data_IF_308184412182
#
_entry.id   IF_308184412182
#
_cell.length_a   1.000
_cell.length_b   1.000
_cell.length_c   1.000
_cell.angle_alpha   90.00
_cell.angle_beta   90.00
_cell.angle_gamma   90.00
#
_symmetry.space_group_name_H-M   'P 1'
#
loop_
_entity.id
_entity.type
_entity.pdbx_description
1 polymer ?
#
# COMPACT_ATOMS: atom_id res chain seq x y z
N UNK A 1 -13.24 46.98 2.58
CA UNK A 1 -11.97 47.95 2.77
C UNK A 1 -11.70 47.81 1.28
N UNK A 2 -11.30 48.30 0.43
CA UNK A 2 -11.02 48.26 -0.94
C UNK A 2 -9.47 48.30 -0.72
N UNK A 3 -9.13 46.79 -1.03
CA UNK A 3 -7.43 46.75 -1.04
C UNK A 3 -6.78 47.47 -2.14
N UNK A 4 -6.81 48.48 -1.87
CA UNK A 4 -5.23 49.21 -2.96
C UNK A 4 -4.76 47.92 -3.54
N UNK A 5 -4.51 47.51 -4.09
CA UNK A 5 -4.11 46.41 -5.21
C UNK A 5 -3.26 47.27 -5.85
N UNK A 6 -1.72 46.84 -5.46
CA UNK A 6 -0.35 46.90 -6.14
C UNK A 6 -0.46 47.50 -7.23
N UNK A 7 -0.66 48.85 -7.33
CA UNK A 7 -0.58 50.10 -8.93
C UNK A 7 0.55 49.64 -9.84
N UNK A 8 0.94 49.01 -10.53
CA UNK A 8 1.91 48.42 -10.62
C UNK A 8 2.79 49.83 -11.89
N UNK A 9 1.72 50.38 -12.34
CA UNK A 9 1.99 51.99 -13.02
C UNK A 9 2.14 52.56 -11.94
N UNK A 10 1.73 52.81 -10.53
CA UNK A 10 2.15 53.90 -9.98
C UNK A 10 3.86 53.42 -9.73
N UNK A 11 4.30 52.68 -9.50
CA UNK A 11 5.49 52.18 -9.63
C UNK A 11 6.40 52.28 -10.66
N UNK A 12 6.27 52.14 -11.98
CA UNK A 12 6.30 52.04 -12.80
C UNK A 12 6.58 53.85 -13.32
N UNK A 13 5.69 54.59 -13.09
CA UNK A 13 6.02 56.11 -12.53
C UNK A 13 6.95 56.55 -12.17
N UNK A 14 7.05 55.76 -10.88
CA UNK A 14 8.29 56.33 -9.70
C UNK A 14 9.53 56.18 -10.50
N UNK A 15 9.55 55.05 -11.09
CA UNK A 15 11.12 55.03 -12.09
C UNK A 15 11.41 55.42 -13.63
N UNK A 16 10.33 56.19 -14.04
CA UNK A 16 10.95 56.33 -15.23
C UNK A 16 11.33 57.79 -15.23
N UNK A 17 12.33 58.72 -13.96
CA UNK A 17 12.95 59.38 -14.05
C UNK A 17 14.13 59.35 -13.79
N UNK A 18 14.27 57.87 -12.99
CA UNK A 18 15.82 57.36 -13.30
C UNK A 18 15.97 56.88 -14.94
N UNK A 19 15.22 56.02 -15.72
CA UNK A 19 15.71 55.44 -16.79
C UNK A 19 15.70 57.08 -17.81
N UNK A 20 15.17 57.78 -17.63
CA UNK A 20 15.37 59.22 -18.67
C UNK A 20 16.62 59.70 -17.99
N UNK A 21 17.14 59.71 -16.62
CA UNK A 21 18.67 60.32 -16.06
C UNK A 21 19.38 59.02 -17.02
N UNK A 22 19.71 57.97 -16.90
CA UNK A 22 20.63 57.30 -17.32
C UNK A 22 20.78 57.14 -18.41
N UNK A 23 19.18 57.51 -19.72
CA UNK A 23 19.43 58.01 -21.28
C UNK A 23 20.35 59.15 -21.44
N UNK A 24 20.31 60.04 -20.47
CA UNK A 24 20.81 61.55 -20.71
C UNK A 24 22.38 61.47 -20.15
N UNK A 25 22.22 60.57 -19.63
CA UNK A 25 24.39 60.57 -19.11
C UNK A 25 24.66 59.93 -20.10
N UNK A 26 24.03 58.95 -20.62
CA UNK A 26 24.54 58.54 -22.19
C UNK A 26 24.78 58.60 -23.22
N UNK A 27 23.99 59.75 -23.31
CA UNK A 27 23.74 60.61 -24.72
C UNK A 27 24.90 61.71 -24.21
N UNK A 28 24.93 62.14 -23.58
CA UNK A 28 26.28 63.23 -23.20
C UNK A 28 27.82 62.46 -23.14
N UNK A 29 27.64 60.83 -22.35
CA UNK A 29 28.95 60.37 -22.86
C UNK A 29 29.37 59.92 -24.09
N UNK A 30 28.04 59.86 -25.10
CA UNK A 30 28.36 59.20 -26.50
C UNK A 30 28.76 60.91 -27.06
N UNK A 31 28.19 61.84 -26.88
CA UNK A 31 28.64 63.33 -27.35
C UNK A 31 30.55 63.21 -26.90
N UNK A 32 30.88 63.68 -25.97
CA UNK A 32 32.10 63.09 -25.27
C UNK A 32 32.88 62.61 -25.99
N UNK A 33 32.35 61.15 -26.04
CA UNK A 33 33.11 60.50 -27.24
C UNK A 33 33.77 60.56 -28.71
N UNK A 34 32.46 61.34 -29.22
CA UNK A 34 32.55 61.66 -30.49
C UNK A 34 33.74 62.86 -30.28
N UNK A 35 33.34 64.51 -29.39
CA UNK A 35 34.31 64.94 -29.54
C UNK A 35 35.82 64.63 -29.27
N UNK A 36 36.06 63.58 -28.60
CA UNK A 36 37.57 62.96 -28.50
C UNK A 36 37.99 62.72 -29.98
N UNK A 37 37.22 62.18 -30.50
CA UNK A 37 37.57 61.26 -31.68
C UNK A 37 37.49 62.59 -33.04
N UNK A 38 36.92 63.58 -32.80
CA UNK A 38 36.74 64.92 -33.96
C UNK A 38 38.20 65.48 -33.35
N UNK A 39 38.56 65.52 -32.33
CA UNK A 39 39.51 66.17 -32.05
C UNK A 39 40.87 66.05 -32.43
N UNK A 40 40.97 64.24 -32.12
CA UNK A 40 42.02 63.66 -32.83
C UNK A 40 42.02 63.44 -34.03
N UNK A 41 41.02 63.27 -34.87
CA UNK A 41 41.22 63.97 -36.60
C UNK A 41 41.64 65.69 -36.49
N UNK A 42 40.85 66.57 -35.66
CA UNK A 42 41.71 67.59 -36.44
C UNK A 42 42.44 68.02 -36.17
N UNK A 43 43.97 66.99 -35.13
CA UNK A 43 44.98 66.85 -34.46
C UNK A 43 45.47 66.40 -35.36
N UNK A 44 45.62 65.13 -36.51
CA UNK A 44 46.60 64.78 -37.02
C UNK A 44 46.28 65.79 -38.97
N UNK A 45 45.37 66.72 -39.16
CA UNK A 45 45.62 67.63 -40.06
C UNK A 45 45.98 68.89 -39.82
N UNK A 46 45.77 69.74 -38.63
CA UNK A 46 46.21 70.86 -38.93
C UNK A 46 47.76 71.08 -37.69
N UNK A 47 48.27 70.28 -37.18
CA UNK A 47 49.35 70.82 -36.60
C UNK A 47 49.18 70.82 -34.60
N UNK A 48 50.67 71.28 -34.44
CA UNK A 48 50.40 71.78 -32.73
C UNK A 48 49.81 73.54 -32.89
N UNK A 49 48.79 74.01 -33.76
CA UNK A 49 48.29 75.49 -33.11
C UNK A 49 47.61 75.72 -32.06
N UNK A 50 47.78 77.36 -31.90
CA UNK A 50 47.42 77.48 -30.38
C UNK A 50 46.24 77.37 -29.86
N UNK A 51 45.00 77.52 -31.07
CA UNK A 51 43.66 76.95 -30.79
C UNK A 51 43.95 75.16 -30.52
N UNK A 52 44.42 74.61 -31.32
CA UNK A 52 44.32 73.20 -31.06
C UNK A 52 44.77 72.80 -29.79
N UNK A 53 45.87 73.42 -28.90
CA UNK A 53 45.99 73.71 -26.87
C UNK A 53 44.51 74.07 -26.50
N UNK A 54 44.26 75.35 -26.43
CA UNK A 54 42.88 75.63 -26.28
C UNK A 54 41.48 74.46 -26.35
N UNK A 55 41.44 73.81 -27.40
CA UNK A 55 40.76 72.73 -27.83
C UNK A 55 40.76 71.47 -26.84
N UNK A 56 42.53 70.82 -26.34
CA UNK A 56 42.81 70.00 -25.91
C UNK A 56 42.40 70.20 -24.61
N UNK A 57 42.31 71.92 -23.62
CA UNK A 57 42.37 71.81 -22.66
C UNK A 57 40.26 72.41 -22.32
N UNK A 58 40.01 72.46 -23.32
CA UNK A 58 38.69 72.50 -23.28
C UNK A 58 37.63 71.15 -23.59
N UNK A 59 38.62 69.93 -24.66
CA UNK A 59 37.88 68.64 -24.12
C UNK A 59 38.27 67.74 -23.25
N UNK A 60 39.42 67.97 -22.42
CA UNK A 60 39.68 67.90 -20.88
C UNK A 60 38.61 68.15 -19.99
N UNK A 61 38.49 69.16 -19.68
CA UNK A 61 37.20 70.12 -18.99
C UNK A 61 35.64 68.69 -19.17
N UNK A 62 35.41 69.17 -20.05
CA UNK A 62 34.36 68.36 -20.81
C UNK A 62 34.17 66.74 -20.41
N UNK A 63 35.36 66.00 -20.51
CA UNK A 63 36.03 64.43 -19.98
C UNK A 63 35.47 64.73 -18.40
N UNK A 64 36.26 65.81 -17.80
CA UNK A 64 36.11 65.99 -16.28
C UNK A 64 34.19 66.09 -15.93
N UNK A 65 33.96 67.02 -16.61
CA UNK A 65 32.44 66.94 -16.30
C UNK A 65 31.83 66.04 -16.71
N UNK A 66 31.77 65.30 -17.48
CA UNK A 66 31.27 63.80 -18.13
C UNK A 66 31.95 62.84 -16.66
N UNK A 67 32.84 62.67 -16.28
CA UNK A 67 33.29 61.86 -15.30
C UNK A 67 32.65 62.32 -13.96
N UNK A 68 32.48 63.44 -13.70
CA UNK A 68 31.30 64.19 -12.06
C UNK A 68 30.03 63.65 -12.53
N UNK A 69 29.88 63.92 -13.85
CA UNK A 69 28.10 63.27 -13.44
C UNK A 69 27.62 61.89 -13.68
N UNK A 70 28.24 61.07 -14.32
CA UNK A 70 28.67 60.08 -13.94
C UNK A 70 28.46 59.07 -12.93
N UNK A 71 29.40 59.90 -12.03
CA UNK A 71 29.53 59.35 -10.47
C UNK A 71 28.42 60.09 -9.37
N UNK A 72 28.21 61.26 -9.70
CA UNK A 72 26.93 61.32 -9.34
C UNK A 72 25.61 61.17 -9.50
N UNK A 73 25.60 60.88 -11.24
CA UNK A 73 24.31 60.06 -11.37
C UNK A 73 24.40 59.08 -10.66
N UNK A 74 25.19 58.05 -10.58
CA UNK A 74 25.21 56.57 -10.27
C UNK A 74 25.34 56.41 -8.54
N UNK A 75 26.24 57.68 -7.86
CA UNK A 75 25.63 57.74 -6.31
C UNK A 75 23.55 58.53 -6.25
N UNK A 76 23.44 58.77 -7.03
CA UNK A 76 22.22 59.26 -6.78
C UNK A 76 21.04 57.87 -7.00
N UNK A 77 21.49 57.40 -8.05
CA UNK A 77 20.59 56.23 -8.51
C UNK A 77 20.89 54.95 -7.50
N UNK A 78 21.91 54.62 -7.16
CA UNK A 78 22.40 53.99 -6.18
C UNK A 78 21.50 54.15 -4.99
N UNK A 79 21.38 55.84 -4.60
CA UNK A 79 20.38 55.84 -3.29
C UNK A 79 19.14 55.82 -3.38
N UNK A 80 18.60 55.89 -4.61
CA UNK A 80 17.80 55.95 -4.93
C UNK A 80 16.75 54.26 -4.73
N UNK A 81 18.11 53.86 -5.22
CA UNK A 81 17.78 51.81 -5.43
C UNK A 81 17.43 51.03 -4.17
N UNK A 82 18.62 51.75 -3.26
CA UNK A 82 18.34 51.73 -1.81
C UNK A 82 16.81 51.96 -0.80
N UNK A 83 16.89 52.78 -1.60
CA UNK A 83 15.50 53.52 -0.70
C UNK A 83 14.16 52.50 -1.33
N UNK A 84 14.22 52.55 -2.15
CA UNK A 84 12.91 51.79 -3.06
C UNK A 84 12.79 49.69 -2.43
N UNK A 85 14.18 49.19 -2.59
CA UNK A 85 14.74 47.90 -1.40
C UNK A 85 13.83 48.16 0.13
N UNK A 86 14.24 49.63 0.69
CA UNK A 86 13.54 49.50 1.83
C UNK A 86 12.26 49.82 1.80
N UNK A 87 11.50 50.07 1.15
CA UNK A 87 9.80 50.41 0.73
C UNK A 87 9.61 49.03 0.60
N UNK A 88 10.40 48.34 -0.11
CA UNK A 88 9.56 47.24 -1.04
C UNK A 88 9.16 46.23 0.99
N UNK A 89 11.08 46.23 1.44
CA UNK A 89 11.39 45.45 2.61
C UNK A 89 9.65 45.77 4.21
N UNK A 90 9.84 47.24 4.29
CA UNK A 90 9.01 47.30 5.08
C UNK A 90 7.35 47.03 4.56
N UNK A 91 7.14 46.97 3.57
CA UNK A 91 5.95 46.57 2.64
C UNK A 91 5.78 45.17 3.29
N UNK A 92 6.47 44.47 2.61
CA UNK A 92 6.35 42.78 2.42
C UNK A 92 6.43 42.61 3.94
N UNK A 93 7.16 42.90 5.45
CA UNK A 93 7.00 42.96 6.37
C UNK A 93 5.36 43.51 7.05
N UNK A 94 5.05 44.71 6.51
CA UNK A 94 3.74 45.12 7.25
C UNK A 94 2.64 43.87 6.20
N UNK A 95 2.34 43.49 5.07
CA UNK A 95 1.80 42.76 4.96
C UNK A 95 2.34 41.15 5.65
N UNK A 96 3.43 40.48 5.46
CA UNK A 96 3.63 39.85 6.69
C UNK A 96 3.04 39.41 8.04
N UNK A 97 3.23 40.77 8.72
CA UNK A 97 2.66 40.88 10.21
C UNK A 97 0.91 41.25 10.08
N UNK A 98 0.38 41.48 8.76
CA UNK A 98 -1.00 41.87 8.79
C UNK A 98 -1.55 40.27 8.56
N UNK A 99 -0.42 39.46 7.92
CA UNK A 99 -1.10 37.89 7.25
C UNK A 99 -0.76 37.13 8.80
N UNK A 100 -0.52 37.74 9.71
CA UNK A 100 -0.14 36.86 10.83
C UNK A 100 -0.88 37.22 11.89
N UNK A 101 -1.92 38.29 11.99
CA UNK A 101 -3.02 38.51 12.36
C UNK A 101 -4.23 38.24 12.03
N UNK A 102 -3.97 38.05 10.45
CA UNK A 102 -5.54 37.44 9.96
C UNK A 102 -5.47 36.17 10.64
N UNK A 103 -6.37 36.08 11.80
CA UNK A 103 -7.63 34.57 11.85
C UNK A 103 -7.91 34.30 10.59
N UNK A 104 -7.60 33.24 10.11
CA UNK A 104 -8.15 32.21 8.53
C UNK A 104 -9.52 32.25 9.32
N UNK A 105 -10.63 32.59 8.60
CA UNK A 105 -11.83 31.66 9.46
C UNK A 105 -11.74 29.94 8.99
N UNK A 106 -11.53 29.44 10.17
CA UNK A 106 -11.38 27.88 9.43
C UNK A 106 -12.00 27.17 8.24
N UNK A 107 -13.41 27.64 7.74
CA UNK A 107 -13.37 27.38 6.31
C UNK A 107 -12.06 27.81 5.32
N UNK A 108 -12.33 29.36 5.15
CA UNK A 108 -11.37 29.92 4.16
C UNK A 108 -9.65 28.66 4.17
N UNK A 109 -9.59 28.80 5.18
CA UNK A 109 -8.27 27.74 5.42
C UNK A 109 -8.47 25.97 4.90
N UNK A 110 -10.01 25.68 4.79
CA UNK A 110 -10.09 24.72 4.61
C UNK A 110 -10.22 24.55 3.17
N UNK A 111 -10.46 25.66 2.38
CA UNK A 111 -10.93 26.01 1.21
C UNK A 111 -9.21 26.01 0.33
N UNK A 112 -8.71 27.17 1.07
CA UNK A 112 -6.79 27.20 0.18
C UNK A 112 -6.60 25.79 0.90
N UNK A 113 -6.32 24.81 1.99
CA UNK A 113 -5.83 23.75 1.79
C UNK A 113 -6.54 22.78 0.98
N UNK A 114 -7.55 22.52 0.68
CA UNK A 114 -8.16 21.79 -0.92
C UNK A 114 -7.70 22.15 -1.79
N UNK A 115 -7.49 23.40 -2.15
CA UNK A 115 -7.15 23.90 -3.76
C UNK A 115 -5.95 23.78 -3.56
N UNK A 116 -4.81 23.75 -2.58
CA UNK A 116 -3.29 23.60 -2.15
C UNK A 116 -3.29 21.89 -3.02
N UNK A 117 -4.21 21.17 -1.98
CA UNK A 117 -4.46 19.73 -2.29
C UNK A 117 -4.56 19.32 -3.86
N UNK A 118 -5.56 20.01 -4.04
CA UNK A 118 -6.06 19.62 -5.35
C UNK A 118 -4.86 19.78 -6.77
N UNK A 119 -4.39 20.93 -6.35
CA UNK A 119 -3.57 21.28 -7.37
C UNK A 119 -1.95 20.68 -7.16
N UNK A 120 -1.84 19.74 -6.23
CA UNK A 120 -0.92 18.77 -5.42
C UNK A 120 0.56 19.98 -5.58
N UNK A 121 0.04 20.79 -4.72
CA UNK A 121 1.34 21.72 -4.32
C UNK A 121 1.62 21.69 -2.88
N UNK A 122 1.31 20.78 -2.53
CA UNK A 122 1.98 20.08 -0.68
C UNK A 122 1.75 18.44 -1.46
N UNK A 123 2.98 18.60 -0.57
CA UNK A 123 3.84 16.86 -0.61
C UNK A 123 3.10 16.33 0.49
N UNK A 124 3.29 17.03 1.74
CA UNK A 124 2.93 16.59 3.03
C UNK A 124 2.56 17.63 4.04
N UNK A 125 1.66 17.72 4.70
CA UNK A 125 0.99 18.57 5.78
C UNK A 125 1.49 17.90 7.21
N UNK A 126 2.69 18.49 8.20
CA UNK A 126 3.55 18.30 8.93
C UNK A 126 2.31 18.31 10.53
N UNK A 127 2.42 19.84 10.34
CA UNK A 127 1.56 20.21 11.56
C UNK A 127 0.65 21.51 11.25
N UNK A 128 -0.04 22.11 11.56
CA UNK A 128 -1.05 23.53 11.33
C UNK A 128 -0.44 24.36 10.90
N UNK A 129 0.73 25.05 11.04
CA UNK A 129 1.88 25.63 10.05
C UNK A 129 2.44 25.48 9.23
N UNK A 130 2.95 23.86 9.16
CA UNK A 130 4.30 23.81 8.41
C UNK A 130 3.94 22.48 7.07
N UNK A 131 3.98 23.13 6.20
CA UNK A 131 4.16 22.07 5.12
C UNK A 131 4.96 22.06 4.28
N UNK A 132 5.63 20.62 3.88
CA UNK A 132 6.24 21.03 2.53
C UNK A 132 5.68 20.97 1.32
N UNK A 133 5.81 21.85 0.34
CA UNK A 133 5.46 22.29 -0.76
C UNK A 133 6.22 21.40 -1.80
N UNK A 134 5.49 20.77 -2.35
CA UNK A 134 5.64 19.91 -3.30
C UNK A 134 6.64 20.70 -4.71
N UNK A 135 7.01 20.17 -5.20
CA UNK A 135 7.95 20.78 -6.66
C UNK A 135 6.71 20.20 -7.72
N UNK A 136 6.47 21.25 -8.52
CA UNK A 136 5.22 21.33 -9.30
C UNK A 136 5.30 20.63 -10.84
N UNK A 137 4.79 20.01 -11.08
CA UNK A 137 4.93 19.71 -12.45
C UNK A 137 6.05 20.09 -13.38
N UNK A 138 6.02 21.35 -13.44
CA UNK A 138 6.43 22.03 -14.50
C UNK A 138 8.35 21.82 -14.10
N UNK A 139 8.36 21.92 -12.86
CA UNK A 139 9.42 22.20 -12.16
C UNK A 139 10.16 20.89 -12.49
N UNK A 140 9.24 19.68 -12.10
CA UNK A 140 10.07 18.19 -12.23
C UNK A 140 10.75 18.58 -13.97
N UNK A 141 9.84 18.70 -14.75
CA UNK A 141 10.36 18.54 -16.23
C UNK A 141 11.24 19.78 -16.51
N UNK A 142 11.36 20.67 -16.15
CA UNK A 142 12.19 21.72 -15.97
C UNK A 142 13.48 21.11 -15.63
N UNK A 143 13.91 20.59 -14.29
CA UNK A 143 14.63 19.78 -13.39
C UNK A 143 15.26 18.78 -14.63
N UNK A 144 14.14 17.60 -14.71
CA UNK A 144 14.99 16.76 -15.78
C UNK A 144 15.42 16.99 -16.95
N UNK A 145 14.89 18.12 -17.81
CA UNK A 145 15.44 18.41 -19.23
C UNK A 145 16.95 19.25 -18.42
N UNK A 146 17.02 20.01 -17.75
CA UNK A 146 18.13 20.76 -16.79
C UNK A 146 19.40 19.64 -16.52
N UNK A 147 18.91 18.43 -16.04
CA UNK A 147 19.78 17.30 -15.60
C UNK A 147 20.35 16.61 -17.31
N UNK A 148 19.71 16.58 -17.95
CA UNK A 148 19.68 15.64 -19.13
C UNK A 148 20.58 16.43 -20.06
N UNK A 149 20.45 18.13 -19.83
CA UNK A 149 21.81 18.68 -20.71
C UNK A 149 22.80 18.85 -19.85
N UNK A 150 23.13 18.49 -18.82
CA UNK A 150 24.32 18.47 -17.55
C UNK A 150 24.63 17.57 -18.18
N UNK A 151 26.12 17.57 -18.79
CA UNK A 151 27.22 16.62 -19.23
C UNK A 151 27.94 15.95 -17.98
N UNK A 152 28.12 16.63 -17.13
CA UNK A 152 28.59 15.75 -15.87
C UNK A 152 27.61 15.00 -14.98
N UNK A 153 26.12 15.25 -15.19
CA UNK A 153 24.96 14.37 -14.53
C UNK A 153 25.11 13.03 -15.22
N UNK A 154 25.41 13.34 -16.97
CA UNK A 154 25.27 12.21 -17.92
C UNK A 154 26.48 11.05 -17.87
N UNK A 155 27.60 11.78 -17.43
CA UNK A 155 28.82 11.00 -17.13
C UNK A 155 29.28 10.33 -16.18
N UNK A 156 28.08 10.76 -15.00
CA UNK A 156 28.07 10.19 -13.85
C UNK A 156 27.16 8.65 -13.80
N UNK A 157 26.19 8.95 -14.57
CA UNK A 157 25.08 7.88 -15.15
C UNK A 157 25.81 7.15 -15.54
N UNK A 158 25.99 7.41 -16.85
CA UNK A 158 27.05 6.27 -18.00
C UNK A 158 27.91 5.52 -16.87
N UNK A 159 28.95 6.28 -16.12
CA UNK A 159 30.03 5.51 -14.86
C UNK A 159 29.15 4.72 -14.27
N UNK A 160 28.20 4.95 -13.47
CA UNK A 160 26.92 4.29 -12.80
C UNK A 160 26.56 2.99 -13.35
N UNK A 161 26.54 3.06 -14.78
CA UNK A 161 25.45 2.15 -15.63
C UNK A 161 26.87 0.72 -15.66
N UNK A 162 27.76 1.69 -16.17
CA UNK A 162 29.23 0.85 -16.68
C UNK A 162 29.96 -0.05 -15.13
N UNK A 163 29.67 0.25 -14.06
CA UNK A 163 29.87 -0.09 -12.80
C UNK A 163 28.49 -1.19 -12.06
N UNK A 164 27.53 -0.76 -12.58
CA UNK A 164 26.52 -1.55 -12.37
C UNK A 164 26.72 -2.58 -13.26
N UNK A 165 26.94 -2.85 -14.18
CA UNK A 165 27.84 -3.63 -15.50
C UNK A 165 28.66 -5.18 -14.49
N UNK A 166 30.13 -4.15 -14.26
CA UNK A 166 30.74 -4.73 -13.77
C UNK A 166 30.34 -5.45 -12.44
N UNK A 167 29.60 -5.20 -11.57
CA UNK A 167 28.97 -5.75 -10.64
C UNK A 167 28.13 -6.92 -10.95
N UNK A 168 27.07 -6.48 -11.53
CA UNK A 168 26.29 -7.57 -12.08
C UNK A 168 27.62 -8.91 -12.81
N UNK A 169 28.66 -8.36 -13.72
CA UNK A 169 29.17 -9.51 -13.99
C UNK A 169 30.07 -10.14 -12.63
N UNK A 170 30.59 -9.43 -11.69
CA UNK A 170 31.01 -9.99 -10.65
C UNK A 170 30.33 -11.04 -9.31
N UNK A 171 28.89 -10.71 -9.32
CA UNK A 171 27.98 -11.15 -8.81
C UNK A 171 27.69 -12.49 -9.49
N UNK A 172 27.32 -12.60 -10.86
CA UNK A 172 27.06 -13.79 -11.55
C UNK A 172 28.39 -14.66 -11.52
N UNK A 173 29.72 -14.32 -11.55
CA UNK A 173 31.23 -14.81 -11.19
C UNK A 173 30.80 -15.77 -9.99
N UNK A 174 30.89 -15.11 -8.87
CA UNK A 174 30.72 -15.31 -7.30
C UNK A 174 29.44 -16.47 -6.97
N UNK A 175 28.61 -16.31 -7.90
CA UNK A 175 27.55 -17.35 -7.76
C UNK A 175 27.06 -18.12 -8.33
N UNK A 176 28.56 -18.41 -10.10
CA UNK A 176 28.63 -19.56 -10.48
C UNK A 176 29.45 -20.73 -9.64
N UNK A 177 30.39 -19.92 -9.10
CA UNK A 177 31.91 -20.13 -8.29
C UNK A 177 30.70 -21.50 -6.83
N UNK A 178 30.01 -20.95 -6.41
CA UNK A 178 29.20 -21.48 -5.87
C UNK A 178 28.67 -23.07 -6.03
N UNK A 179 28.50 -23.07 -7.78
CA UNK A 179 27.68 -24.14 -8.00
C UNK A 179 28.36 -25.41 -8.03
N UNK A 180 27.96 -26.49 -7.54
CA UNK A 180 28.68 -27.95 -7.58
C UNK A 180 29.02 -28.02 -8.92
N UNK A 181 30.53 -28.71 -9.29
CA UNK A 181 31.02 -29.12 -10.59
C UNK A 181 29.70 -30.47 -10.80
N UNK A 182 29.22 -31.01 -10.13
CA UNK A 182 28.29 -31.55 -10.68
C UNK A 182 26.62 -31.82 -11.17
N UNK A 183 26.56 -30.47 -11.34
CA UNK A 183 25.56 -29.80 -12.04
C UNK A 183 25.72 -29.96 -13.56
N UNK A 184 24.53 -30.39 -14.49
CA UNK A 184 24.11 -30.18 -15.60
C UNK A 184 24.87 -29.13 -15.94
N UNK A 185 25.49 -28.86 -17.25
CA UNK A 185 25.52 -27.38 -17.50
C UNK A 185 24.39 -26.73 -18.61
N UNK A 186 23.51 -27.44 -19.15
CA UNK A 186 22.43 -27.05 -19.37
C UNK A 186 21.38 -25.88 -17.86
N UNK A 187 21.61 -26.61 -16.73
CA UNK A 187 20.92 -26.01 -15.53
C UNK A 187 21.43 -24.92 -15.42
N UNK A 188 23.16 -24.84 -15.75
CA UNK A 188 23.71 -23.84 -15.36
C UNK A 188 23.98 -22.53 -16.46
N UNK A 189 23.47 -22.80 -17.83
CA UNK A 189 22.93 -21.99 -18.56
C UNK A 189 21.78 -21.24 -18.46
N UNK A 190 21.10 -22.24 -17.96
CA UNK A 190 19.57 -21.53 -17.68
C UNK A 190 19.57 -20.37 -16.75
N UNK A 191 20.16 -20.77 -15.20
CA UNK A 191 20.77 -19.73 -14.12
C UNK A 191 20.85 -18.75 -14.67
N UNK A 192 22.35 -18.64 -16.01
CA UNK A 192 22.92 -17.38 -16.06
C UNK A 192 21.35 -16.68 -16.83
N UNK A 193 21.04 -17.31 -18.10
CA UNK A 193 19.63 -16.92 -18.56
C UNK A 193 18.64 -15.59 -17.64
N UNK A 194 18.09 -16.48 -16.43
CA UNK A 194 17.21 -15.87 -15.60
C UNK A 194 17.61 -15.40 -14.47
N UNK A 195 19.48 -15.03 -14.37
CA UNK A 195 20.04 -14.03 -13.88
C UNK A 195 20.54 -12.99 -14.68
N UNK A 196 20.07 -13.05 -15.74
CA UNK A 196 20.03 -11.35 -16.44
C UNK A 196 18.38 -10.65 -16.63
N UNK A 197 17.89 -11.69 -16.26
CA UNK A 197 16.35 -11.06 -16.64
C UNK A 197 16.22 -10.16 -14.85
N UNK A 198 16.67 -11.43 -13.82
CA UNK A 198 15.98 -10.99 -12.71
C UNK A 198 17.83 -10.89 -11.81
N UNK A 199 18.63 -10.37 -11.52
CA UNK A 199 20.04 -10.29 -11.30
C UNK A 199 20.19 -9.98 -9.35
N UNK A 200 18.93 -10.01 -9.23
CA UNK A 200 19.02 -10.73 -7.46
C UNK A 200 19.10 -12.18 -7.34
N UNK A 201 18.74 -12.77 -8.29
CA UNK A 201 18.33 -14.71 -7.82
C UNK A 201 19.57 -15.15 -7.32
N UNK A 202 19.91 -15.60 -6.14
CA UNK A 202 20.50 -16.62 -5.89
C UNK A 202 20.24 -17.94 -6.35
N UNK A 203 21.48 -18.84 -6.77
CA UNK A 203 21.94 -20.63 -7.13
C UNK A 203 20.64 -20.73 -6.08
N UNK A 204 20.85 -20.91 -4.80
CA UNK A 204 20.01 -21.76 -4.24
C UNK A 204 18.56 -21.26 -4.22
N UNK A 205 17.98 -20.02 -4.72
CA UNK A 205 16.75 -19.76 -4.75
C UNK A 205 16.14 -20.50 -6.27
N UNK A 206 16.99 -20.27 -7.29
CA UNK A 206 16.66 -20.84 -8.63
C UNK A 206 16.24 -22.44 -8.03
N UNK A 207 17.34 -23.28 -7.62
CA UNK A 207 17.26 -24.59 -7.44
C UNK A 207 15.85 -24.91 -6.85
N UNK A 208 15.50 -24.01 -5.26
CA UNK A 208 14.32 -24.18 -5.17
C UNK A 208 13.02 -23.86 -5.85
N UNK A 209 13.03 -22.89 -6.62
CA UNK A 209 12.01 -23.12 -7.82
C UNK A 209 11.97 -23.90 -8.73
N UNK A 210 12.73 -24.39 -9.43
CA UNK A 210 13.40 -25.95 -10.37
C UNK A 210 12.44 -26.64 -9.27
N UNK A 211 12.93 -26.99 -8.33
CA UNK A 211 12.13 -28.21 -7.63
C UNK A 211 10.78 -27.67 -7.09
N UNK A 212 10.30 -26.58 -6.83
CA UNK A 212 9.17 -26.49 -7.11
C UNK A 212 8.08 -26.80 -8.32
N UNK A 213 8.58 -26.14 -9.12
CA UNK A 213 7.92 -26.73 -10.36
C UNK A 213 8.26 -28.10 -10.86
N UNK A 214 9.13 -29.09 -10.44
CA UNK A 214 9.02 -30.24 -10.74
C UNK A 214 7.83 -30.70 -9.84
N UNK A 215 7.74 -30.07 -8.53
CA UNK A 215 6.89 -30.69 -7.32
C UNK A 215 5.47 -30.70 -8.12
N UNK A 216 5.56 -29.72 -8.54
CA UNK A 216 4.26 -29.34 -9.02
C UNK A 216 3.29 -29.86 -10.07
N UNK A 217 4.11 -30.03 -11.08
CA UNK A 217 4.44 -31.40 -12.22
C UNK A 217 3.45 -32.43 -11.50
N UNK A 218 4.65 -33.41 -10.70
CA UNK A 218 4.09 -34.50 -9.99
C UNK A 218 2.60 -34.47 -9.07
N UNK A 219 2.32 -33.22 -8.43
CA UNK A 219 1.35 -32.94 -7.86
C UNK A 219 0.13 -33.03 -8.99
N UNK A 220 0.28 -32.28 -9.98
CA UNK A 220 -0.94 -32.26 -11.37
C UNK A 220 -0.90 -33.45 -11.81
N UNK A 221 0.23 -34.93 -11.71
CA UNK A 221 -0.29 -35.82 -12.54
C UNK A 221 -0.77 -36.72 -11.38
N UNK A 222 -0.55 -36.83 -9.96
CA UNK A 222 -1.44 -37.35 -8.72
C UNK A 222 -2.60 -36.89 -8.57
N UNK A 223 -3.20 -35.82 -9.14
CA UNK A 223 -4.50 -35.34 -8.59
C UNK A 223 -4.92 -35.90 -10.21
N UNK A 224 -4.47 -36.16 -11.76
CA UNK A 224 -5.11 -36.24 -12.32
C UNK A 224 -5.58 -38.16 -12.65
N UNK A 225 -4.42 -38.65 -11.69
CA UNK A 225 -4.48 -40.27 -11.13
C UNK A 225 -6.00 -40.75 -10.34
N UNK A 226 -5.80 -39.07 -9.15
CA UNK A 226 -6.48 -39.46 -8.43
C UNK A 226 -8.24 -39.19 -8.89
N UNK A 227 -8.48 -38.68 -10.19
CA UNK A 227 -9.58 -38.14 -10.89
C UNK A 227 -10.16 -39.26 -11.60
N UNK A 228 -8.99 -40.20 -12.23
CA UNK A 228 -9.59 -42.01 -13.33
C UNK A 228 -9.64 -42.57 -12.15
N UNK A 229 -9.31 -42.60 -11.06
CA UNK A 229 -9.61 -43.26 -9.90
C UNK A 229 -10.69 -43.53 -9.73
N UNK A 230 -11.27 -42.04 -9.57
CA UNK A 230 -12.89 -41.79 -8.89
C UNK A 230 -13.79 -42.12 -9.83
N UNK A 231 -13.33 -41.81 -11.32
CA UNK A 231 -14.05 -42.16 -12.74
C UNK A 231 -14.62 -43.78 -12.61
N UNK A 232 -13.17 -44.31 -12.57
CA UNK A 232 -13.62 -45.60 -12.42
C UNK A 232 -13.99 -46.12 -11.62
N UNK A 233 -13.99 -45.96 -10.22
CA UNK A 233 -15.05 -46.52 -9.14
C UNK A 233 -16.20 -46.21 -9.43
N UNK A 234 -16.75 -45.10 -10.09
CA UNK A 234 -18.05 -44.60 -10.38
C UNK A 234 -18.13 -45.50 -11.59
N UNK A 235 -17.44 -45.97 -12.17
CA UNK A 235 -18.43 -46.91 -13.24
C UNK A 235 -18.77 -48.07 -13.21
N UNK A 236 -17.56 -48.60 -12.28
CA UNK A 236 -18.19 -49.58 -11.40
C UNK A 236 -19.16 -49.80 -10.63
N UNK A 237 -19.13 -48.93 -9.77
CA UNK A 237 -20.90 -48.67 -8.93
C UNK A 237 -21.81 -48.49 -10.01
N UNK A 238 -22.00 -48.24 -11.14
CA UNK A 238 -22.85 -47.97 -11.71
C UNK A 238 -22.89 -49.68 -12.47
N UNK A 239 -21.94 -50.22 -13.11
CA UNK A 239 -21.69 -51.49 -13.54
C UNK A 239 -22.82 -52.51 -12.26
N UNK A 240 -22.04 -52.42 -11.02
CA UNK A 240 -22.96 -53.40 -10.39
C UNK A 240 -24.19 -52.91 -9.96
N UNK A 241 -24.77 -51.72 -9.86
CA UNK A 241 -26.06 -51.11 -10.09
C UNK A 241 -27.29 -51.59 -11.36
N UNK A 242 -26.44 -51.44 -12.52
CA UNK A 242 -27.03 -52.20 -13.58
C UNK A 242 -26.78 -53.74 -13.86
N UNK A 243 -26.28 -54.62 -12.87
CA UNK A 243 -26.20 -55.88 -12.84
C UNK A 243 -27.60 -56.33 -11.42
N UNK A 244 -27.40 -55.33 -10.52
CA UNK A 244 -28.36 -56.07 -9.28
C UNK A 244 -30.09 -55.46 -10.48
N UNK A 245 -30.02 -54.52 -11.28
CA UNK A 245 -30.92 -53.89 -11.93
C UNK A 245 -31.52 -55.52 -12.91
N UNK A 246 -31.04 -55.86 -13.85
CA UNK A 246 -30.63 -56.62 -14.30
C UNK A 246 -31.22 -58.16 -13.86
N UNK A 247 -30.83 -58.34 -12.62
CA UNK A 247 -30.85 -59.47 -11.96
C UNK A 247 -32.59 -59.22 -11.14
N UNK A 248 -32.59 -58.25 -10.37
CA UNK A 248 -34.12 -57.71 -9.76
C UNK A 248 -35.88 -57.84 -11.71
N UNK A 249 -34.98 -57.13 -12.74
CA UNK A 249 -35.55 -57.38 -13.79
C UNK A 249 -35.89 -59.22 -14.27
N UNK A 250 -35.28 -60.06 -13.92
CA UNK A 250 -34.83 -61.84 -14.39
C UNK A 250 -36.01 -62.14 -13.24
N UNK A 251 -35.59 -61.67 -11.96
CA UNK A 251 -36.88 -62.20 -10.71
C UNK A 251 -37.85 -61.86 -10.84
N UNK A 252 -38.34 -60.57 -11.24
CA UNK A 252 -39.42 -60.28 -11.86
C UNK A 252 -40.11 -60.98 -12.63
N UNK A 253 -39.57 -61.43 -14.25
CA UNK A 253 -39.83 -61.87 -15.01
C UNK A 253 -40.32 -63.67 -14.70
N UNK A 254 -39.28 -64.03 -13.73
CA UNK A 254 -39.24 -65.37 -13.07
C UNK A 254 -40.50 -65.87 -12.12
N UNK A 255 -40.91 -64.98 -11.54
CA UNK A 255 -41.77 -65.19 -10.00
C UNK A 255 -43.04 -64.69 -10.24
N UNK A 256 -44.09 -65.27 -9.92
CA UNK A 256 -45.30 -64.35 -9.46
C UNK A 256 -45.51 -62.82 -8.88
N UNK A 257 -45.69 -61.86 -8.59
CA UNK A 257 -45.97 -60.48 -8.18
C UNK A 257 -45.92 -60.59 -6.72
N UNK A 258 -46.43 -61.85 -5.85
CA UNK A 258 -46.48 -62.11 -4.95
C UNK A 258 -45.56 -62.21 -4.27
N UNK A 259 -44.93 -63.22 -4.55
CA UNK A 259 -43.57 -64.09 -4.46
C UNK A 259 -41.91 -62.66 -4.59
N UNK A 260 -42.36 -62.38 -5.54
CA UNK A 260 -41.22 -61.64 -5.53
C UNK A 260 -41.16 -60.37 -5.02
N UNK A 261 -41.98 -59.68 -4.50
CA UNK A 261 -42.28 -58.60 -2.94
C UNK A 261 -41.70 -59.56 -2.14
N UNK A 262 -41.72 -60.58 -1.40
CA UNK A 262 -41.78 -61.27 -0.73
C UNK A 262 -40.13 -61.63 -0.60
N UNK A 263 -39.26 -61.90 -1.39
CA UNK A 263 -38.09 -61.72 -2.14
C UNK A 263 -37.82 -60.52 -2.16
N UNK A 264 -37.86 -59.14 -2.33
CA UNK A 264 -37.07 -57.87 -2.11
C UNK A 264 -37.25 -57.17 -0.71
N UNK A 265 -38.54 -58.06 0.17
CA UNK A 265 -38.28 -57.59 1.43
C UNK A 265 -37.52 -58.40 2.14
N UNK A 266 -36.89 -60.07 1.59
CA UNK A 266 -36.42 -60.28 2.66
C UNK A 266 -34.97 -59.99 1.96
N UNK A 267 -34.81 -59.42 1.02
CA UNK A 267 -33.52 -58.71 1.03
C UNK A 267 -33.10 -57.43 0.89
N UNK A 268 -34.06 -56.46 1.31
CA UNK A 268 -33.75 -55.19 2.34
C UNK A 268 -33.93 -55.54 3.75
N UNK A 269 -33.74 -56.97 4.63
CA UNK A 269 -33.65 -56.92 5.65
C UNK A 269 -32.33 -56.77 6.03
N UNK A 270 -31.41 -55.58 6.85
CA UNK A 270 -29.89 -56.02 7.09
C UNK A 270 -30.79 -57.26 8.27
N UNK A 271 -29.07 -57.96 7.91
CA UNK A 271 -28.65 -58.69 9.43
C UNK A 271 -28.29 -58.14 10.61
N UNK A 272 -29.34 -58.79 11.96
CA UNK A 272 -28.49 -58.10 12.83
C UNK A 272 -27.21 -58.18 13.08
N UNK A 273 -25.92 -58.80 11.96
CA UNK A 273 -24.40 -58.93 12.74
C UNK A 273 -23.82 -58.26 11.58
N UNK A 274 -24.62 -57.01 10.75
CA UNK A 274 -23.80 -56.30 9.74
C UNK A 274 -24.20 -54.85 10.67
N UNK A 275 -24.56 -54.68 11.53
CA UNK A 275 -24.74 -53.84 12.33
C UNK A 275 -23.68 -52.81 13.44
N UNK A 276 -23.15 -54.19 13.52
CA UNK A 276 -21.64 -54.32 14.67
C UNK A 276 -20.87 -53.85 13.86
N UNK A 277 -20.20 -53.52 12.51
CA UNK A 277 -18.90 -53.53 12.21
C UNK A 277 -18.72 -52.01 11.88
N UNK A 278 -20.19 -51.01 11.61
CA UNK A 278 -19.80 -49.92 10.94
C UNK A 278 -19.58 -48.88 12.75
N UNK A 279 -18.91 -49.30 13.26
CA UNK A 279 -18.42 -48.79 14.69
C UNK A 279 -17.22 -47.40 14.40
N UNK A 280 -17.31 -46.13 14.14
CA UNK A 280 -16.55 -45.04 14.72
C UNK A 280 -15.31 -44.93 13.83
N UNK A 281 -15.34 -44.26 12.69
CA UNK A 281 -14.19 -42.96 12.23
C UNK A 281 -15.06 -41.86 11.03
N UNK A 282 -16.08 -41.06 11.93
CA UNK A 282 -16.32 -40.04 11.76
C UNK A 282 -15.35 -38.91 12.97
N UNK A 283 -14.14 -38.53 13.11
CA UNK A 283 -13.95 -37.52 13.66
C UNK A 283 -14.85 -36.33 13.51
N UNK A 284 -15.48 -36.05 14.69
CA UNK A 284 -16.46 -34.78 15.23
C UNK A 284 -15.75 -34.14 15.29
N UNK A 285 -15.38 -32.91 14.81
CA UNK A 285 -14.78 -31.81 15.23
C UNK A 285 -15.57 -31.33 16.11
N UNK A 286 -15.46 -31.14 17.35
CA UNK A 286 -16.30 -30.38 18.70
C UNK A 286 -16.15 -28.80 17.99
N UNK A 287 -17.15 -27.98 17.49
CA UNK A 287 -17.37 -26.20 17.41
C UNK A 287 -17.95 -25.61 18.43
N UNK A 288 -17.20 -24.95 18.77
CA UNK A 288 -17.73 -23.56 19.70
C UNK A 288 -19.14 -23.70 20.28
N UNK A 289 -19.89 -23.67 18.76
CA UNK A 289 -21.30 -24.07 19.11
C UNK A 289 -22.03 -25.20 19.84
N UNK A 290 -20.84 -26.11 19.73
CA UNK A 290 -21.53 -27.62 20.36
C UNK A 290 -20.89 -27.95 21.76
N UNK A 291 -20.07 -26.97 21.98
CA UNK A 291 -19.63 -27.08 23.66
C UNK A 291 -20.33 -26.23 24.35
N UNK A 292 -20.67 -25.00 23.57
CA UNK A 292 -21.98 -24.14 24.25
C UNK A 292 -23.58 -24.32 24.42
N UNK A 293 -23.82 -25.83 23.63
CA UNK A 293 -24.88 -26.47 23.73
C UNK A 293 -24.93 -27.18 25.01
N UNK A 294 -23.82 -27.90 25.03
CA UNK A 294 -23.05 -28.92 26.49
C UNK A 294 -23.66 -28.31 27.61
N UNK A 295 -22.75 -27.02 27.89
CA UNK A 295 -22.45 -26.15 28.68
C UNK A 295 -24.03 -25.73 28.92
N UNK A 296 -24.72 -25.47 27.87
CA UNK A 296 -26.09 -24.95 28.43
C UNK A 296 -27.27 -25.91 28.78
N UNK A 297 -27.15 -27.46 28.21
CA UNK A 297 -27.37 -28.45 28.47
C UNK A 297 -27.48 -28.89 29.97
N UNK A 298 -26.06 -28.79 30.94
CA UNK A 298 -25.58 -29.01 32.03
C UNK A 298 -26.02 -27.91 32.86
N UNK A 299 -25.97 -26.97 32.61
CA UNK A 299 -27.02 -25.45 33.65
C UNK A 299 -28.29 -25.86 33.75
N UNK A 300 -28.83 -26.34 32.60
CA UNK A 300 -30.65 -26.63 32.89
C UNK A 300 -30.90 -27.96 33.58
N UNK A 301 -29.83 -28.77 33.64
CA UNK A 301 -30.01 -29.84 34.43
C UNK A 301 -29.41 -30.08 35.71
N UNK A 302 -28.50 -28.90 36.13
CA UNK A 302 -28.07 -29.04 37.85
C UNK A 302 -29.14 -27.79 38.42
N UNK A 303 -29.97 -26.92 37.23
CA UNK A 303 -30.81 -26.12 37.65
C UNK A 303 -32.37 -27.31 38.27
N UNK A 304 -32.53 -28.00 37.40
CA UNK A 304 -33.82 -29.26 37.65
C UNK A 304 -33.50 -30.29 38.85
N UNK A 305 -32.22 -30.64 39.06
CA UNK A 305 -31.54 -31.30 40.17
C UNK A 305 -32.05 -30.69 41.55
N UNK A 306 -31.67 -29.75 41.84
CA UNK A 306 -31.27 -28.96 42.93
C UNK A 306 -33.04 -28.33 43.38
N UNK A 307 -33.76 -28.48 42.79
CA UNK A 307 -35.26 -27.54 42.73
C UNK A 307 -36.13 -28.78 43.47
N UNK A 308 -36.13 -29.99 43.17
CA UNK A 308 -37.10 -30.86 43.19
C UNK A 308 -36.64 -31.97 44.01
N UNK A 309 -35.43 -32.53 44.81
CA UNK A 309 -35.13 -33.65 44.41
C UNK A 309 -33.69 -33.47 45.92
N UNK A 310 -33.69 -32.91 46.88
CA UNK A 310 -33.26 -32.48 48.23
C UNK A 310 -34.00 -31.88 48.90
N UNK A 311 -34.42 -32.31 50.02
CA UNK A 311 -35.31 -31.65 50.91
C UNK A 311 -34.21 -32.59 52.07
N UNK A 312 -33.62 -31.94 52.59
CA UNK A 312 -32.89 -31.91 53.89
C UNK A 312 -33.64 -32.17 55.09
N UNK A 313 -34.29 -32.55 55.35
CA UNK A 313 -34.65 -32.92 57.05
C UNK A 313 -36.12 -34.43 56.86
N UNK A 314 -35.46 -35.46 57.11
CA UNK A 314 -36.89 -36.27 57.96
C UNK A 314 -35.59 -37.66 58.13
N UNK A 315 -35.67 -37.96 59.40
CA UNK A 315 -34.97 -39.12 59.99
C UNK A 315 -34.28 -40.61 59.18
N UNK A 316 -32.99 -40.81 59.17
CA UNK A 316 -32.54 -42.28 59.05
C UNK A 316 -33.21 -43.42 59.67
N UNK A 317 -34.66 -43.77 58.80
CA UNK A 317 -35.12 -45.13 58.37
C UNK A 317 -34.49 -45.59 57.31
N UNK A 318 -33.67 -46.95 57.75
CA UNK A 318 -32.80 -47.89 57.35
C UNK A 318 -34.01 -48.63 56.19
N UNK A 319 -34.12 -48.28 54.73
CA UNK A 319 -34.80 -48.90 53.60
C UNK A 319 -35.51 -50.04 54.07
N UNK A 320 -34.04 -50.89 54.48
CA UNK A 320 -34.50 -52.26 54.62
C UNK A 320 -35.44 -52.58 55.50
N UNK A 321 -35.56 -51.72 57.10
CA UNK A 321 -36.72 -51.70 57.82
C UNK A 321 -38.21 -51.70 57.04
N UNK A 322 -38.48 -50.53 56.09
CA UNK A 322 -39.57 -50.40 56.00
C UNK A 322 -39.65 -51.76 54.76
N UNK A 323 -39.10 -52.31 54.30
CA UNK A 323 -39.57 -53.35 52.93
C UNK A 323 -39.38 -54.59 54.50
N UNK A 324 -38.90 -54.55 55.40
CA UNK A 324 -39.46 -55.81 56.24
C UNK A 324 -40.51 -55.47 56.67
N UNK A 325 -41.15 -54.33 57.28
CA UNK A 325 -42.16 -53.99 58.17
C UNK A 325 -43.48 -54.49 56.89
N UNK A 326 -43.66 -53.74 55.73
CA UNK A 326 -44.31 -53.94 54.49
C UNK A 326 -44.37 -55.36 54.31
N UNK A 327 -43.25 -56.43 54.24
CA UNK A 327 -43.47 -58.06 54.59
C UNK A 327 -44.18 -58.56 55.18
N UNK A 328 -44.49 -57.69 56.78
CA UNK A 328 -44.36 -58.29 58.08
C UNK A 328 -46.23 -58.06 57.57
N UNK A 329 -46.73 -57.16 57.35
CA UNK A 329 -48.27 -56.46 56.99
C UNK A 329 -48.77 -57.26 55.91
N UNK A 330 -48.33 -57.78 54.69
CA UNK A 330 -49.01 -58.22 53.95
C UNK A 330 -49.04 -59.34 53.95
N UNK A 331 -48.41 -60.07 55.01
CA UNK A 331 -48.20 -61.42 55.63
C UNK A 331 -49.55 -61.59 56.64
N UNK A 332 -49.83 -60.97 57.63
CA UNK A 332 -50.81 -60.47 58.53
C UNK A 332 -51.88 -60.47 57.21
N UNK A 333 -52.02 -59.52 56.59
CA UNK A 333 -53.37 -59.41 55.44
C UNK A 333 -53.58 -60.31 54.79
N UNK A 334 -52.60 -61.18 54.47
CA UNK A 334 -52.77 -62.79 53.39
C UNK A 334 -53.38 -63.51 54.26
N UNK A 335 -53.05 -63.95 55.75
CA UNK A 335 -53.64 -64.37 56.60
C UNK A 335 -54.61 -64.18 57.25
N UNK A 336 -55.34 -63.07 57.47
CA UNK A 336 -56.46 -62.56 57.65
C UNK A 336 -57.46 -62.68 56.08
N UNK A 337 -57.05 -62.20 55.17
CA UNK A 337 -57.81 -62.52 54.05
C UNK A 337 -58.05 -64.48 53.80
N UNK A 338 -57.19 -64.93 54.00
CA UNK A 338 -57.17 -66.85 53.89
C UNK A 338 -57.96 -67.00 54.93
N UNK A 339 -57.56 -66.34 56.30
CA UNK A 339 -58.77 -66.92 57.45
C UNK A 339 -59.97 -67.15 57.29
N UNK A 340 -60.71 -65.65 56.39
CA UNK A 340 -61.88 -65.22 55.99
C UNK A 340 -62.29 -66.12 54.53
N UNK A 341 -61.23 -66.92 54.16
CA UNK A 341 -61.46 -67.89 53.21
C UNK A 341 -61.38 -69.09 53.95
N UNK A 342 -61.15 -69.43 54.78
CA UNK A 342 -60.73 -70.90 55.23
C UNK A 342 -61.93 -70.73 56.55
N UNK A 343 -62.47 -69.65 56.66
CA UNK A 343 -64.11 -69.97 57.91
C UNK A 343 -64.87 -69.70 57.75
N UNK A 344 -65.76 -69.35 56.12
CA UNK A 344 -66.92 -69.81 55.21
C UNK A 344 -66.68 -71.25 54.73
#
# INVERSE_FOLDING_TARGET
METELFNLEKIRGLTAPIKALQGKVNQVSNIVKNLETEQQLASSYYGNDLLLKDLTQLTKLVGQINESLKVVSNYNINKFLKFKNYLINKYKQSINDRLKIIDLDNELLLQIGLSLIENKAISKITERITYIPSVNIKQWLELIDALNQNTLFLKSVDNLREHYKTFLQSNLKKELAKIPSSVASSIVEDFKRQFHITPEITYNKFNQALGHKLTDEEIKSKKELLEKNKERQEIEELKKQQEEQTESYDSYLKFSNKEFERRLRKQKREKLGEISDIGNKKNIEITEEISQKIETFKKQLDRKSEGNYITPSESSEDPLKLIRERKEKKREEYDEFKDHFESD
#
